data_IF_338389352754
#
_entry.id   IF_338389352754
#
_cell.length_a   1.000
_cell.length_b   1.000
_cell.length_c   1.000
_cell.angle_alpha   90.00
_cell.angle_beta   90.00
_cell.angle_gamma   90.00
#
_symmetry.space_group_name_H-M   'P 1'
#
loop_
_entity.id
_entity.type
_entity.pdbx_description
1 polymer ?
#
# COMPACT_ATOMS: atom_id res chain seq x y z
N UNK A 1 -31.36 -1.93 26.14
CA UNK A 1 -30.88 -0.85 26.09
C UNK A 1 -31.11 -0.08 24.86
N UNK A 2 -32.03 1.00 25.20
CA UNK A 2 -32.04 1.95 24.00
C UNK A 2 -31.58 3.02 23.63
N UNK A 3 -30.65 3.13 22.11
CA UNK A 3 -29.85 4.01 21.58
C UNK A 3 -30.67 4.66 21.73
N UNK A 4 -30.70 6.00 22.01
CA UNK A 4 -31.25 7.18 21.09
C UNK A 4 -31.09 7.80 20.32
N UNK A 5 -31.56 8.12 19.16
CA UNK A 5 -31.29 8.34 17.27
C UNK A 5 -32.12 10.08 17.38
N UNK A 6 -31.15 11.02 17.01
CA UNK A 6 -31.49 11.80 16.97
C UNK A 6 -31.04 12.50 15.41
N UNK A 7 -31.76 12.04 14.55
CA UNK A 7 -31.33 12.84 13.13
C UNK A 7 -30.96 14.09 12.61
N UNK A 8 -31.24 14.61 13.29
CA UNK A 8 -31.55 16.86 12.90
C UNK A 8 -30.47 17.16 14.15
N UNK A 9 -29.39 16.59 14.97
CA UNK A 9 -28.43 16.49 15.66
C UNK A 9 -27.27 15.81 15.60
N UNK A 10 -26.87 16.18 14.51
CA UNK A 10 -24.88 15.39 14.19
C UNK A 10 -24.49 15.70 15.23
N UNK A 11 -23.56 14.91 15.97
CA UNK A 11 -22.39 15.14 16.72
C UNK A 11 -20.70 15.48 16.22
N UNK A 12 -20.98 14.83 15.01
CA UNK A 12 -19.77 15.38 14.11
C UNK A 12 -19.89 15.12 12.78
N UNK A 13 -18.24 14.90 12.03
CA UNK A 13 -18.39 14.57 10.46
C UNK A 13 -17.38 13.56 10.27
N UNK A 14 -18.37 12.66 9.78
CA UNK A 14 -17.69 11.28 9.52
C UNK A 14 -16.33 11.74 8.67
N UNK A 15 -15.54 11.17 8.83
CA UNK A 15 -13.81 11.00 8.09
C UNK A 15 -14.20 10.48 6.87
N UNK A 16 -13.76 11.01 6.20
CA UNK A 16 -14.15 10.93 4.41
C UNK A 16 -13.37 9.40 4.34
N UNK A 17 -12.00 9.23 5.20
CA UNK A 17 -11.08 7.83 5.07
C UNK A 17 -12.39 6.46 5.34
N UNK A 18 -13.33 6.64 5.73
CA UNK A 18 -14.25 5.67 5.96
C UNK A 18 -14.71 5.16 4.83
N UNK A 19 -14.52 5.94 3.44
CA UNK A 19 -15.46 5.49 2.37
C UNK A 19 -14.24 4.73 1.40
N UNK A 20 -13.40 3.77 2.10
CA UNK A 20 -12.37 3.37 1.57
C UNK A 20 -12.92 2.10 0.51
N UNK A 21 -11.85 2.07 -0.79
CA UNK A 21 -11.78 0.72 -1.11
C UNK A 21 -10.40 0.01 -0.65
N UNK A 22 -10.54 -1.86 -1.29
CA UNK A 22 -9.62 -2.44 -1.10
C UNK A 22 -9.44 -3.03 -2.47
N UNK A 23 -7.76 -2.75 -3.23
CA UNK A 23 -7.88 -3.91 -4.30
C UNK A 23 -6.39 -5.08 -4.08
N UNK A 24 -6.66 -6.17 -4.23
CA UNK A 24 -5.87 -7.29 -4.19
C UNK A 24 -5.39 -7.93 -5.50
N UNK A 25 -4.02 -8.25 -5.15
CA UNK A 25 -3.28 -9.36 -6.45
C UNK A 25 -4.27 -10.55 -6.44
N UNK A 26 -5.60 -10.44 -6.67
CA UNK A 26 -6.36 -11.57 -6.52
C UNK A 26 -7.49 -11.94 -8.11
N UNK A 27 -7.27 -12.94 -8.25
CA UNK A 27 -8.09 -13.10 -9.50
C UNK A 27 -7.88 -12.46 -10.73
N UNK A 28 -8.84 -11.54 -10.96
CA UNK A 28 -8.79 -10.40 -12.15
C UNK A 28 -8.81 -8.79 -11.36
N UNK A 29 -8.72 -8.45 -10.15
CA UNK A 29 -8.77 -7.45 -9.49
C UNK A 29 -7.72 -6.23 -10.16
N UNK A 30 -6.88 -6.92 -10.15
CA UNK A 30 -5.12 -6.28 -11.07
C UNK A 30 -4.94 -6.11 -12.24
N UNK A 31 -4.31 -7.52 -12.93
CA UNK A 31 -4.55 -7.57 -14.09
C UNK A 31 -5.74 -8.48 -14.83
N UNK A 32 -6.26 -7.67 -16.14
CA UNK A 32 -7.23 -7.57 -16.74
C UNK A 32 -8.67 -7.02 -15.93
N UNK A 33 -8.17 -6.42 -14.80
CA UNK A 33 -9.01 -5.89 -13.96
C UNK A 33 -8.64 -4.07 -14.17
N UNK A 34 -7.88 -3.43 -13.01
CA UNK A 34 -7.29 -2.03 -12.89
C UNK A 34 -6.42 -1.97 -14.25
N UNK A 35 -5.61 -2.72 -14.23
CA UNK A 35 -4.41 -2.70 -15.33
C UNK A 35 -4.67 -3.97 -16.62
N UNK A 36 -4.51 -3.51 -17.14
CA UNK A 36 -4.60 -4.36 -18.57
C UNK A 36 -4.18 -4.14 -19.60
N UNK A 37 -2.79 -3.61 -20.02
CA UNK A 37 -2.10 -3.07 -21.11
C UNK A 37 -2.90 -3.17 -22.90
N UNK A 38 -3.60 -4.87 -22.64
CA UNK A 38 -3.79 -5.29 -23.91
C UNK A 38 -5.19 -4.91 -24.22
N UNK A 39 -5.80 -4.35 -23.45
CA UNK A 39 -6.97 -3.91 -23.09
C UNK A 39 -7.44 -2.84 -24.32
N UNK A 40 -8.66 -3.00 -25.00
CA UNK A 40 -8.68 -1.53 -26.21
C UNK A 40 -9.06 -0.28 -25.16
N UNK A 41 -9.26 -0.18 -23.62
CA UNK A 41 -9.32 0.39 -22.65
C UNK A 41 -8.27 0.91 -22.16
N UNK A 42 -7.42 0.17 -22.17
CA UNK A 42 -6.31 0.86 -21.68
C UNK A 42 -5.40 2.22 -22.06
N UNK A 43 -4.94 3.13 -21.22
CA UNK A 43 -4.51 4.21 -21.35
C UNK A 43 -3.04 3.82 -21.25
N UNK A 44 -1.91 5.21 -21.72
CA UNK A 44 -0.43 4.86 -21.73
C UNK A 44 0.17 3.88 -21.16
N UNK A 45 -0.56 4.02 -19.33
CA UNK A 45 0.20 3.38 -18.56
C UNK A 45 -0.45 2.39 -18.00
N UNK A 46 -1.00 1.27 -19.05
CA UNK A 46 -1.87 0.34 -18.92
C UNK A 46 -2.99 0.07 -17.78
N UNK A 47 -3.52 1.52 -17.74
CA UNK A 47 -4.61 1.51 -16.96
C UNK A 47 -6.16 1.54 -17.81
N UNK A 48 -7.00 0.46 -17.10
CA UNK A 48 -8.09 0.56 -17.60
C UNK A 48 -8.94 1.46 -17.36
N UNK A 49 -9.41 2.61 -18.53
CA UNK A 49 -10.26 3.79 -18.55
C UNK A 49 -11.15 3.70 -17.97
N UNK A 50 -12.03 2.89 -18.43
CA UNK A 50 -13.49 2.34 -18.05
C UNK A 50 -13.63 1.95 -16.66
N UNK A 51 -12.55 1.70 -16.19
CA UNK A 51 -12.64 1.09 -14.70
C UNK A 51 -11.90 2.59 -13.54
N UNK A 52 -11.44 3.35 -14.17
CA UNK A 52 -10.95 4.81 -13.83
C UNK A 52 -11.82 5.40 -13.70
N UNK A 53 -13.03 5.63 -14.98
CA UNK A 53 -14.11 6.21 -14.67
C UNK A 53 -15.04 5.46 -13.74
N UNK A 54 -15.36 4.02 -13.63
CA UNK A 54 -16.07 4.20 -12.34
C UNK A 54 -15.41 4.68 -11.03
N UNK A 55 -14.28 4.34 -10.55
CA UNK A 55 -13.70 4.49 -9.80
C UNK A 55 -13.81 6.55 -9.48
N UNK A 56 -13.62 7.21 -10.39
CA UNK A 56 -13.89 8.33 -10.06
C UNK A 56 -15.45 8.95 -9.80
N UNK A 57 -16.03 7.97 -10.41
CA UNK A 57 -18.06 8.25 -9.94
C UNK A 57 -18.27 8.14 -8.61
N UNK A 58 -17.26 6.88 -8.11
CA UNK A 58 -17.60 5.99 -6.86
C UNK A 58 -16.74 7.27 -5.40
N UNK A 59 -15.98 7.82 -6.59
CA UNK A 59 -14.83 8.88 -5.35
C UNK A 59 -14.55 7.67 -3.67
N UNK A 60 -13.88 7.08 -3.82
CA UNK A 60 -13.20 5.92 -2.98
C UNK A 60 -12.34 7.12 -2.12
N UNK A 61 -12.32 7.83 -1.04
CA UNK A 61 -11.30 8.74 -0.50
C UNK A 61 -9.95 8.21 -0.45
N UNK A 62 -9.94 6.71 0.15
CA UNK A 62 -8.40 5.99 -0.07
C UNK A 62 -8.78 4.57 -0.69
N UNK A 63 -7.71 4.26 -1.09
CA UNK A 63 -7.52 2.60 -1.42
C UNK A 63 -6.63 1.84 -0.79
N UNK A 64 -7.29 0.74 -0.49
CA UNK A 64 -5.65 -0.17 0.08
C UNK A 64 -5.38 -1.17 -0.70
N UNK A 65 -4.08 -1.66 -0.75
CA UNK A 65 -3.02 -2.06 -1.52
C UNK A 65 -1.37 -3.03 -0.86
N UNK A 66 -1.30 -4.11 -1.41
CA UNK A 66 -1.34 -4.77 -2.67
C UNK A 66 -2.12 -6.32 -2.20
N UNK A 67 -2.95 -6.02 -0.97
CA UNK A 67 -4.40 -6.79 -0.96
C UNK A 67 -4.41 -7.22 1.08
N UNK A 68 -4.49 -8.16 1.13
CA UNK A 68 -5.50 -9.68 1.74
C UNK A 68 -4.10 -10.14 2.45
N UNK A 69 -4.66 -11.81 1.95
CA UNK A 69 -3.27 -12.81 1.97
C UNK A 69 -2.10 -12.84 1.02
N UNK A 70 -2.38 -11.86 -0.01
CA UNK A 70 -1.14 -11.75 -0.89
C UNK A 70 -0.02 -11.25 -0.30
N UNK A 71 -0.53 -9.65 0.64
CA UNK A 71 0.97 -9.21 1.15
C UNK A 71 1.79 -10.16 2.07
N UNK A 72 1.15 -11.16 2.73
CA UNK A 72 2.23 -12.03 3.89
C UNK A 72 3.05 -12.32 3.56
N UNK A 73 3.13 -12.72 1.84
CA UNK A 73 4.62 -13.54 0.82
C UNK A 73 4.63 -12.18 -0.10
N UNK A 74 4.94 -10.64 -0.18
CA UNK A 74 4.71 -10.32 -1.19
C UNK A 74 5.97 -9.30 -0.53
N UNK A 75 7.21 -9.54 -1.54
CA UNK A 75 7.83 -8.37 -1.44
C UNK A 75 8.15 -7.38 -2.76
N UNK A 76 7.67 -6.36 -1.83
CA UNK A 76 8.22 -4.91 -2.70
C UNK A 76 8.36 -4.34 -3.56
N UNK A 77 10.00 -4.80 -3.93
CA UNK A 77 10.72 -4.69 -4.29
C UNK A 77 11.13 -5.21 -5.87
N UNK A 78 10.67 -6.72 -5.51
CA UNK A 78 10.13 -7.05 -7.02
C UNK A 78 9.10 -6.16 -7.94
N UNK A 79 8.56 -5.39 -7.44
CA UNK A 79 7.45 -5.11 -8.03
C UNK A 79 7.61 -3.44 -8.74
N UNK A 80 9.07 -2.92 -7.95
CA UNK A 80 9.58 -1.85 -8.78
C UNK A 80 10.86 -2.01 -10.29
N UNK A 81 11.31 -0.92 -10.46
CA UNK A 81 12.17 -0.77 -11.53
C UNK A 81 11.65 -1.14 -12.58
N UNK A 82 12.95 -1.91 -13.41
CA UNK A 82 12.39 -2.37 -15.06
C UNK A 82 12.82 -3.89 -14.94
N UNK A 83 13.50 -4.22 -14.09
CA UNK A 83 13.94 -6.02 -13.78
C UNK A 83 13.11 -6.53 -12.88
N UNK A 84 11.95 -6.93 -13.09
CA UNK A 84 10.76 -7.69 -12.09
C UNK A 84 10.77 -8.91 -12.44
N UNK A 85 11.13 -9.81 -11.83
CA UNK A 85 11.20 -11.17 -11.76
C UNK A 85 9.80 -11.58 -11.38
N UNK A 86 9.21 -12.71 -12.23
CA UNK A 86 8.08 -13.27 -12.30
C UNK A 86 8.06 -14.37 -10.55
N UNK A 87 7.21 -14.13 -9.96
CA UNK A 87 7.31 -15.11 -8.77
C UNK A 87 6.28 -15.60 -8.93
N UNK A 88 6.02 -16.48 -7.85
CA UNK A 88 5.32 -17.62 -7.40
C UNK A 88 4.51 -17.12 -6.03
N UNK A 89 3.31 -16.29 -5.58
CA UNK A 89 2.22 -15.97 -4.80
C UNK A 89 1.76 -17.11 -4.30
N UNK A 90 1.90 -17.11 -3.22
CA UNK A 90 1.83 -18.64 -2.16
C UNK A 90 0.45 -18.22 -1.42
N UNK A 91 -0.25 -17.34 -1.49
CA UNK A 91 -1.34 -17.13 -0.97
C UNK A 91 -2.71 -17.48 -2.03
N UNK A 92 -2.42 -17.45 -3.10
CA UNK A 92 -3.43 -17.71 -4.38
C UNK A 92 -3.16 -18.59 -5.19
N UNK A 93 -1.66 -19.11 -4.97
CA UNK A 93 -0.90 -19.88 -5.69
C UNK A 93 -0.73 -20.08 -7.53
N UNK A 94 -0.57 -18.47 -8.12
CA UNK A 94 -0.56 -18.23 -9.17
C UNK A 94 0.87 -17.66 -9.48
N UNK A 95 1.15 -17.70 -11.12
CA UNK A 95 2.54 -16.93 -11.41
C UNK A 95 1.86 -15.68 -11.16
N UNK A 96 2.41 -14.41 -10.18
CA UNK A 96 2.76 -13.18 -10.38
C UNK A 96 3.68 -12.37 -11.10
N UNK A 97 3.38 -11.63 -12.44
CA UNK A 97 4.52 -10.99 -13.10
C UNK A 97 4.87 -9.37 -12.37
N UNK A 98 4.70 -9.00 -11.43
CA UNK A 98 5.20 -8.00 -10.61
C UNK A 98 4.77 -6.64 -11.49
N UNK A 99 4.21 -6.59 -12.73
CA UNK A 99 3.95 -5.88 -13.40
C UNK A 99 3.46 -4.55 -12.65
N UNK A 100 2.40 -4.98 -11.72
CA UNK A 100 1.79 -4.03 -11.52
C UNK A 100 2.10 -3.93 -9.96
N UNK A 101 3.19 -2.72 -9.70
CA UNK A 101 3.48 -2.71 -8.17
C UNK A 101 3.83 -1.58 -7.52
N UNK A 102 4.72 -0.84 -6.64
CA UNK A 102 4.06 0.45 -6.21
C UNK A 102 3.77 1.89 -6.96
N UNK A 103 4.48 2.21 -8.30
CA UNK A 103 4.72 2.82 -8.97
C UNK A 103 3.49 2.77 -9.25
N UNK A 104 2.75 1.69 -10.30
CA UNK A 104 1.54 2.06 -10.71
C UNK A 104 0.57 2.15 -9.98
N UNK A 105 0.38 1.45 -8.58
CA UNK A 105 -0.65 1.52 -7.74
C UNK A 105 -0.44 3.01 -7.35
N UNK A 106 0.22 3.97 -6.91
CA UNK A 106 0.54 5.30 -6.88
C UNK A 106 -0.18 6.53 -7.75
N UNK A 107 0.65 5.86 -9.00
CA UNK A 107 -0.27 6.65 -10.10
C UNK A 107 -1.25 6.33 -10.09
N UNK A 108 -2.28 4.77 -10.04
CA UNK A 108 -3.65 4.97 -10.27
C UNK A 108 -4.09 5.46 -8.90
N UNK A 109 -3.88 5.31 -8.41
CA UNK A 109 -4.66 6.25 -7.06
C UNK A 109 -4.81 8.04 -7.36
N UNK A 110 -3.71 8.23 -7.26
CA UNK A 110 -3.70 9.89 -8.33
C UNK A 110 -5.19 10.05 -9.77
N UNK A 111 -4.58 9.16 -10.35
CA UNK A 111 -5.49 9.30 -11.72
C UNK A 111 -6.97 9.04 -11.25
N UNK A 112 -7.22 8.15 -10.51
CA UNK A 112 -8.88 7.77 -9.82
C UNK A 112 -8.98 8.79 -8.97
N UNK A 113 -8.37 9.86 -8.64
CA UNK A 113 -8.26 11.12 -7.61
C UNK A 113 -8.76 10.24 -6.10
N UNK A 114 -7.95 9.40 -5.40
CA UNK A 114 -7.35 8.90 -3.92
C UNK A 114 -6.36 8.85 -3.28
N UNK A 115 -6.13 8.53 -2.30
CA UNK A 115 -5.00 8.51 -1.74
C UNK A 115 -4.62 7.16 -1.40
N UNK A 116 -3.17 6.50 -1.61
CA UNK A 116 -2.56 5.61 -1.70
C UNK A 116 -2.81 5.16 -0.73
N UNK A 117 -2.80 3.33 0.50
CA UNK A 117 -2.74 3.33 1.65
C UNK A 117 -2.29 1.87 0.63
N UNK A 118 -0.86 1.56 1.65
CA UNK A 118 0.04 0.44 1.37
C UNK A 118 -0.28 -0.16 2.70
N UNK A 119 -0.28 -1.46 2.59
CA UNK A 119 -0.05 -2.36 3.43
C UNK A 119 1.50 -3.24 3.42
N UNK A 120 1.74 -3.82 4.27
CA UNK A 120 3.10 -4.00 4.45
C UNK A 120 3.54 -5.40 4.69
N UNK A 121 4.36 -6.37 4.16
CA UNK A 121 3.96 -7.19 4.66
C UNK A 121 4.42 -8.27 6.06
N UNK A 122 3.46 -8.00 6.57
CA UNK A 122 3.76 -8.76 8.03
C UNK A 122 3.98 -10.28 8.27
N UNK A 123 3.81 -10.99 7.53
CA UNK A 123 4.14 -12.50 7.48
C UNK A 123 5.17 -13.05 7.30
N UNK A 124 6.44 -12.59 6.00
CA UNK A 124 7.38 -13.16 5.74
C UNK A 124 8.47 -11.96 5.42
N UNK A 125 8.13 -10.55 5.66
CA UNK A 125 8.76 -9.68 5.31
C UNK A 125 9.30 -8.74 6.58
N UNK A 126 9.89 -8.46 7.14
CA UNK A 126 11.22 -7.80 8.13
C UNK A 126 10.64 -6.43 8.59
N UNK A 127 10.96 -5.90 9.75
CA UNK A 127 10.60 -4.05 10.19
C UNK A 127 11.46 -3.30 8.75
N UNK A 128 12.20 -3.92 8.93
CA UNK A 128 13.53 -3.07 7.94
C UNK A 128 12.77 -2.84 6.54
N UNK A 129 12.10 -4.09 5.68
CA UNK A 129 12.04 -3.99 4.33
C UNK A 129 10.58 -3.26 4.51
N UNK A 130 9.57 -2.89 5.34
CA UNK A 130 8.74 -2.32 5.40
C UNK A 130 9.11 -0.56 5.86
N UNK A 131 9.86 -0.22 6.57
CA UNK A 131 11.06 1.00 6.75
C UNK A 131 11.58 1.24 5.18
N UNK A 132 12.22 0.69 4.68
CA UNK A 132 12.63 0.61 3.12
C UNK A 132 11.77 1.18 1.86
N UNK A 133 10.84 0.39 1.86
CA UNK A 133 9.33 0.57 1.45
C UNK A 133 8.35 2.44 1.66
N UNK A 134 8.56 2.92 2.45
CA UNK A 134 8.51 4.34 3.02
C UNK A 134 9.61 5.11 2.63
N UNK A 135 10.60 4.37 2.67
CA UNK A 135 12.08 5.62 2.01
C UNK A 135 11.60 5.31 0.74
N UNK A 136 11.48 4.06 -0.31
CA UNK A 136 11.16 4.19 -1.68
C UNK A 136 10.17 5.24 -1.58
N UNK A 137 9.26 5.41 -1.42
CA UNK A 137 7.74 6.00 -1.16
C UNK A 137 7.97 7.98 -1.00
N UNK A 138 8.44 7.95 0.06
CA UNK A 138 8.75 9.13 0.64
C UNK A 138 9.82 10.17 0.87
N UNK A 139 11.00 9.54 1.04
CA UNK A 139 12.43 9.84 1.12
C UNK A 139 12.31 10.97 -0.25
N UNK A 140 13.05 12.40 -0.47
CA UNK A 140 13.50 12.56 -1.33
C UNK A 140 14.57 12.25 -2.30
N UNK A 141 15.86 12.31 -1.82
CA UNK A 141 16.77 12.12 -1.88
C UNK A 141 18.20 11.16 -1.58
N UNK A 142 17.62 11.21 -0.35
CA UNK A 142 18.44 10.46 0.83
C UNK A 142 18.55 8.99 0.38
N UNK A 143 19.18 8.03 0.99
CA UNK A 143 19.03 6.86 1.24
C UNK A 143 19.39 5.91 -0.21
N UNK A 144 19.00 4.40 -0.07
CA UNK A 144 19.42 3.61 -1.59
C UNK A 144 17.76 3.57 -2.13
N UNK A 145 16.84 3.38 -1.53
CA UNK A 145 15.59 3.25 -1.94
C UNK A 145 14.88 4.76 -2.89
N UNK A 146 14.94 5.67 -1.56
CA UNK A 146 14.82 7.04 -2.71
C UNK A 146 15.48 7.43 -3.98
N UNK A 147 16.82 6.92 -4.16
CA UNK A 147 18.21 6.73 -5.14
C UNK A 147 17.12 6.00 -6.50
N UNK A 148 16.67 4.65 -5.98
CA UNK A 148 16.41 3.22 -6.62
C UNK A 148 15.03 4.07 -7.79
N UNK A 149 13.84 4.85 -6.73
CA UNK A 149 12.69 5.46 -7.52
C UNK A 149 13.01 6.19 -8.29
N UNK A 150 14.14 7.00 -8.26
CA UNK A 150 14.90 8.52 -8.98
C UNK A 150 15.27 7.67 -10.15
N UNK A 151 16.31 6.81 -10.35
CA UNK A 151 16.58 5.82 -11.27
C UNK A 151 15.16 5.35 -12.25
N UNK A 152 14.55 4.84 -11.12
CA UNK A 152 12.91 4.39 -11.93
C UNK A 152 12.28 5.41 -12.85
N UNK A 153 12.29 6.45 -12.38
CA UNK A 153 12.32 7.74 -13.42
C UNK A 153 11.15 8.63 -12.47
N UNK A 154 11.37 8.58 -11.46
CA UNK A 154 10.10 9.21 -10.02
C UNK A 154 11.13 10.06 -9.40
N UNK A 155 11.22 11.02 -9.98
CA UNK A 155 12.02 12.37 -9.25
C UNK A 155 11.49 12.40 -8.10
N UNK A 156 10.22 13.07 -8.25
CA UNK A 156 9.73 13.60 -6.73
C UNK A 156 9.12 12.39 -5.82
N UNK A 157 8.93 12.58 -4.46
CA UNK A 157 8.27 11.59 -3.81
C UNK A 157 6.93 10.79 -4.14
N UNK A 158 6.34 9.85 -4.09
CA UNK A 158 4.98 9.24 -3.93
C UNK A 158 4.25 9.65 -2.57
N UNK A 159 4.63 10.21 -1.73
CA UNK A 159 4.46 10.79 -0.34
C UNK A 159 3.04 10.18 -0.24
N UNK A 160 3.48 9.42 0.44
CA UNK A 160 2.20 7.96 0.86
C UNK A 160 1.90 8.08 2.44
N UNK A 161 0.83 8.50 2.60
CA UNK A 161 0.65 9.19 4.11
C UNK A 161 0.20 8.01 4.79
N UNK A 162 -0.42 6.80 4.23
CA UNK A 162 -1.51 5.88 4.60
C UNK A 162 -0.43 4.12 4.93
N UNK A 163 -0.24 3.98 5.73
CA UNK A 163 0.32 2.61 5.99
C UNK A 163 -0.21 1.05 6.75
N UNK A 164 -0.44 0.08 6.33
CA UNK A 164 -0.47 -1.04 7.93
C UNK A 164 0.64 -2.07 7.89
N UNK A 165 0.40 -2.52 8.89
CA UNK A 165 1.69 -3.44 8.85
C UNK A 165 0.25 -5.09 9.35
N UNK A 166 0.92 -5.60 8.08
CA UNK A 166 0.39 -7.07 7.72
C UNK A 166 -1.43 -7.07 7.47
N UNK A 167 -1.28 -8.31 7.41
CA UNK A 167 -2.61 -8.59 7.01
C UNK A 167 -3.01 -9.74 7.75
N UNK A 168 -4.15 -9.89 9.04
CA UNK A 168 -4.64 -10.87 8.89
C UNK A 168 -4.11 -12.30 10.26
N UNK A 169 -2.47 -11.02 10.20
CA UNK A 169 -1.58 -12.33 10.80
C UNK A 169 -1.85 -13.19 12.35
N UNK A 170 -3.08 -13.35 12.89
CA UNK A 170 -3.87 -13.39 14.07
C UNK A 170 -4.60 -14.96 13.74
N UNK A 171 -4.55 -15.19 12.15
CA UNK A 171 -5.35 -16.01 11.55
C UNK A 171 -4.64 -17.14 11.24
N UNK A 172 -4.74 -18.64 11.35
CA UNK A 172 -4.32 -19.93 11.25
C UNK A 172 -4.17 -20.50 9.64
N UNK A 173 -5.07 -19.97 8.98
CA UNK A 173 -5.05 -19.47 7.26
C UNK A 173 -4.09 -18.68 6.34
N UNK A 174 -3.20 -17.55 7.60
CA UNK A 174 -2.36 -16.30 6.92
C UNK A 174 -1.23 -16.87 7.02
N UNK A 175 -0.41 -16.48 5.71
CA UNK A 175 1.25 -16.77 5.96
C UNK A 175 1.99 -15.85 7.24
N UNK A 176 2.90 -16.49 7.82
CA UNK A 176 3.23 -16.28 8.68
C UNK A 176 2.73 -15.72 10.49
N UNK A 177 1.38 -16.45 10.64
CA UNK A 177 0.68 -16.34 11.82
C UNK A 177 1.52 -16.20 12.88
N UNK A 178 1.14 -15.40 13.58
CA UNK A 178 1.89 -14.60 15.04
C UNK A 178 0.67 -14.43 16.21
N UNK A 179 1.29 -15.39 17.27
CA UNK A 179 0.57 -15.34 18.45
C UNK A 179 0.58 -13.42 19.08
N UNK A 180 0.01 -13.47 19.94
CA UNK A 180 -0.21 -11.51 20.14
C UNK A 180 1.03 -10.59 20.78
N UNK A 181 2.01 -12.11 21.35
CA UNK A 181 3.50 -11.48 21.67
C UNK A 181 4.28 -10.85 20.75
N UNK A 182 4.33 -12.00 19.60
CA UNK A 182 5.02 -11.67 18.37
C UNK A 182 4.58 -10.69 17.72
N UNK A 183 3.20 -10.46 17.39
CA UNK A 183 2.80 -9.78 16.63
C UNK A 183 2.79 -8.23 17.21
N UNK A 184 2.89 -8.17 18.66
CA UNK A 184 2.88 -6.50 19.17
C UNK A 184 4.73 -6.21 19.15
N UNK A 185 5.27 -7.18 18.47
CA UNK A 185 6.81 -6.86 19.20
C UNK A 185 6.65 -6.55 17.47
N UNK A 186 6.27 -7.21 16.25
CA UNK A 186 6.54 -6.79 15.16
C UNK A 186 5.75 -5.42 14.93
N UNK A 187 4.80 -5.20 15.41
CA UNK A 187 4.05 -3.94 15.16
C UNK A 187 5.24 -2.52 15.57
N UNK A 188 5.93 -2.82 17.06
CA UNK A 188 6.56 -1.84 17.86
C UNK A 188 7.84 -1.71 16.59
N UNK A 189 8.18 -2.86 16.86
CA UNK A 189 9.78 -2.66 16.00
C UNK A 189 9.50 -1.91 14.37
N UNK A 190 8.10 -2.46 13.63
CA UNK A 190 8.13 -1.50 12.26
C UNK A 190 8.17 -0.61 12.32
N UNK A 191 6.96 0.24 12.94
CA UNK A 191 6.18 1.31 13.84
C UNK A 191 7.47 2.28 13.78
N UNK A 192 8.52 1.86 14.76
CA UNK A 192 9.15 2.32 15.00
C UNK A 192 10.70 3.15 14.13
N UNK A 193 10.38 1.75 13.12
CA UNK A 193 11.72 2.27 11.63
C UNK A 193 11.13 2.99 10.83
N UNK A 194 9.93 2.75 10.17
CA UNK A 194 8.77 2.92 9.36
C UNK A 194 8.90 4.89 9.48
N UNK A 195 8.56 4.72 11.21
CA UNK A 195 8.39 6.87 11.31
C UNK A 195 9.68 7.32 11.74
N UNK A 196 10.98 6.48 11.49
CA UNK A 196 12.41 7.03 11.55
C UNK A 196 12.61 7.38 10.54
N UNK A 197 11.81 7.17 9.17
CA UNK A 197 12.30 7.38 8.00
C UNK A 197 11.50 8.59 7.28
N UNK A 198 9.59 8.67 7.66
CA UNK A 198 8.45 9.71 7.67
C UNK A 198 8.19 9.96 8.96
N UNK A 199 8.79 10.61 9.79
CA UNK A 199 7.78 10.85 10.76
C UNK A 199 6.97 12.11 10.70
N UNK A 200 5.79 12.04 11.45
CA UNK A 200 4.41 12.91 11.22
C UNK A 200 5.10 14.38 11.92
N UNK A 201 4.41 15.01 11.17
CA UNK A 201 4.68 16.20 11.53
C UNK A 201 4.96 17.34 12.33
N UNK A 202 4.15 16.14 13.90
CA UNK A 202 4.91 16.52 14.88
C UNK A 202 6.06 16.22 15.61
N UNK A 203 6.54 15.22 15.10
CA UNK A 203 7.63 14.59 15.68
C UNK A 203 9.12 15.69 15.89
N UNK A 204 9.14 16.12 16.91
CA UNK A 204 10.78 17.01 16.29
C UNK A 204 11.86 16.01 16.51
N UNK A 205 12.58 16.54 15.15
CA UNK A 205 13.97 15.97 14.81
C UNK A 205 15.13 15.59 16.07
N UNK A 206 15.87 14.00 15.55
CA UNK A 206 16.00 14.30 17.21
C UNK A 206 17.37 15.55 17.24
N UNK A 207 17.86 15.68 18.13
CA UNK A 207 19.00 16.65 18.41
C UNK A 207 20.23 15.93 17.77
N UNK A 208 20.83 17.61 17.24
CA UNK A 208 22.14 16.71 16.76
C UNK A 208 23.07 16.71 17.51
N UNK A 209 24.09 15.19 16.50
CA UNK A 209 24.57 15.23 17.23
C UNK A 209 25.48 16.19 17.70
N UNK A 210 26.30 16.53 19.21
CA UNK A 210 26.99 17.21 19.23
C UNK A 210 28.47 16.69 19.15
#
# INVERSE_FOLDING_TARGET
>A
MKIPFTPNQPFGQANPMLYGHFLEHFHRQVYGGVYDPTSPFADEDGFRTDVLEAIRDIKPAIIRWPGGCYVSAYHWHYGVGKDRPATFDKAWRVEESNEFGTDEFVKFCRKGGCEPYICTNGGTGTAEEMSDWVEYCNLKEKGIFAKERIENGYKEPHNVKFWSIGNENWGTHEIGEKDSKEWSRLVKESAKMMLRVDPPWNFPPPPSPT
#
